data_IF_043250794778
#
_entry.id   IF_043250794778
#
_cell.length_a   1.000
_cell.length_b   1.000
_cell.length_c   1.000
_cell.angle_alpha   90.00
_cell.angle_beta   90.00
_cell.angle_gamma   90.00
#
_symmetry.space_group_name_H-M   'P 1'
#
loop_
_entity.id
_entity.type
_entity.pdbx_description
1 polymer ?
#
# COMPACT_ATOMS: atom_id res chain seq x y z
N UNK A 1 74.18 -17.73 -57.07
CA UNK A 1 73.35 -18.09 -56.15
C UNK A 1 72.95 -19.49 -57.03
N UNK A 2 73.17 -20.26 -56.53
CA UNK A 2 72.95 -21.91 -57.48
C UNK A 2 71.63 -22.34 -58.13
N UNK A 3 71.49 -22.30 -59.43
CA UNK A 3 70.24 -22.77 -60.09
C UNK A 3 69.64 -23.61 -60.18
N UNK A 4 70.26 -24.57 -59.30
CA UNK A 4 69.80 -26.10 -58.45
C UNK A 4 68.94 -25.83 -57.31
N UNK A 5 69.38 -24.83 -56.92
CA UNK A 5 68.17 -24.23 -55.08
C UNK A 5 67.27 -23.52 -55.85
N UNK A 6 66.91 -23.00 -57.01
CA UNK A 6 66.14 -22.11 -57.53
C UNK A 6 65.21 -23.22 -57.89
N UNK A 7 65.60 -24.16 -58.84
CA UNK A 7 64.91 -24.73 -59.18
C UNK A 7 64.13 -25.50 -58.64
N UNK A 8 64.30 -26.20 -57.63
CA UNK A 8 63.66 -26.99 -56.28
C UNK A 8 63.44 -26.24 -55.43
N UNK A 9 63.50 -24.83 -55.17
CA UNK A 9 62.85 -24.37 -54.50
C UNK A 9 60.85 -23.33 -55.26
N UNK A 10 61.48 -23.38 -56.58
CA UNK A 10 60.04 -23.43 -57.79
C UNK A 10 59.38 -24.50 -57.72
N UNK A 11 59.88 -25.32 -57.88
CA UNK A 11 59.36 -27.07 -57.98
C UNK A 11 57.80 -26.98 -56.44
N UNK A 12 58.80 -26.87 -55.09
CA UNK A 12 58.24 -26.68 -53.67
C UNK A 12 56.95 -25.74 -53.61
N UNK A 13 57.37 -24.65 -54.63
CA UNK A 13 56.73 -23.15 -54.30
C UNK A 13 55.35 -23.32 -55.38
N UNK A 14 55.37 -24.34 -56.01
CA UNK A 14 54.60 -24.70 -57.38
C UNK A 14 53.14 -25.81 -56.45
N UNK A 15 54.50 -26.91 -56.10
CA UNK A 15 53.45 -28.02 -55.06
C UNK A 15 52.28 -27.35 -54.03
N UNK A 16 53.22 -26.36 -53.34
CA UNK A 16 52.54 -25.48 -52.25
C UNK A 16 51.15 -24.78 -52.81
N UNK A 17 51.47 -23.95 -53.95
CA UNK A 17 50.37 -23.17 -54.69
C UNK A 17 49.13 -23.72 -55.10
N UNK A 18 49.44 -24.87 -55.84
CA UNK A 18 48.48 -26.08 -55.79
C UNK A 18 47.50 -27.01 -54.74
N UNK A 19 48.63 -26.86 -53.79
CA UNK A 19 47.80 -27.84 -52.63
C UNK A 19 46.64 -26.70 -52.16
N UNK A 20 47.40 -25.24 -52.10
CA UNK A 20 46.06 -24.55 -51.66
C UNK A 20 45.07 -23.51 -53.01
N UNK A 21 45.41 -24.28 -54.22
CA UNK A 21 44.22 -23.81 -54.82
C UNK A 21 44.21 -22.60 -56.06
N UNK A 22 45.65 -21.95 -55.59
CA UNK A 22 46.14 -20.64 -56.14
C UNK A 22 46.64 -20.73 -57.46
N UNK A 23 46.49 -21.82 -58.27
CA UNK A 23 47.15 -21.90 -59.38
C UNK A 23 46.17 -21.83 -60.27
N UNK A 24 45.60 -20.86 -61.23
CA UNK A 24 44.26 -20.78 -61.53
C UNK A 24 44.04 -21.89 -62.95
N UNK A 25 45.10 -22.40 -63.36
CA UNK A 25 44.89 -23.46 -64.35
C UNK A 25 45.81 -24.68 -64.89
N UNK A 26 46.22 -24.99 -63.20
CA UNK A 26 47.20 -26.05 -62.27
C UNK A 26 48.63 -25.91 -63.67
N UNK A 27 48.58 -24.47 -64.56
CA UNK A 27 50.41 -24.68 -65.15
C UNK A 27 50.91 -23.99 -63.78
N UNK A 28 52.21 -24.67 -63.92
CA UNK A 28 53.32 -24.49 -63.21
C UNK A 28 54.09 -22.81 -63.96
N UNK A 29 54.65 -22.09 -62.97
CA UNK A 29 55.07 -20.88 -63.16
C UNK A 29 56.39 -21.19 -62.63
N UNK A 30 57.62 -21.09 -63.93
CA UNK A 30 58.85 -21.17 -63.95
C UNK A 30 59.24 -19.54 -62.68
N UNK A 31 59.92 -19.85 -61.44
CA UNK A 31 60.49 -18.96 -60.62
C UNK A 31 61.62 -18.32 -60.57
N UNK A 32 62.60 -19.69 -61.34
CA UNK A 32 64.11 -19.53 -61.23
C UNK A 32 64.23 -19.10 -62.30
N UNK A 33 63.86 -19.04 -63.59
CA UNK A 33 64.16 -18.45 -64.75
C UNK A 33 63.09 -17.71 -65.51
N UNK A 34 62.31 -16.46 -64.85
CA UNK A 34 61.22 -16.57 -65.50
C UNK A 34 61.17 -15.92 -67.50
N UNK A 35 62.68 -15.16 -67.56
CA UNK A 35 63.30 -14.91 -68.96
C UNK A 35 63.16 -16.34 -70.05
N UNK A 36 63.08 -17.62 -70.02
CA UNK A 36 62.84 -18.95 -70.42
C UNK A 36 61.55 -19.53 -70.70
N UNK A 37 60.64 -19.30 -69.73
CA UNK A 37 59.47 -19.54 -70.21
C UNK A 37 58.40 -18.97 -71.40
N UNK A 38 58.00 -20.40 -71.95
CA UNK A 38 57.19 -20.51 -73.17
C UNK A 38 56.62 -19.45 -73.39
N UNK A 39 55.96 -18.45 -72.95
CA UNK A 39 55.50 -17.37 -73.04
C UNK A 39 56.07 -15.79 -72.67
N UNK A 40 57.32 -15.92 -72.61
CA UNK A 40 58.11 -14.95 -72.35
C UNK A 40 58.58 -14.30 -70.82
N UNK A 41 59.55 -13.54 -70.96
CA UNK A 41 59.57 -12.88 -68.96
C UNK A 41 57.92 -12.04 -68.29
N UNK A 42 58.08 -11.15 -69.50
CA UNK A 42 56.77 -10.51 -69.08
C UNK A 42 55.64 -10.70 -68.65
N UNK A 43 55.28 -11.99 -69.58
CA UNK A 43 53.85 -12.71 -69.15
C UNK A 43 54.02 -13.36 -67.32
N UNK A 44 55.33 -14.40 -67.65
CA UNK A 44 55.62 -14.97 -66.18
C UNK A 44 55.69 -14.34 -65.06
N UNK A 45 56.31 -13.06 -65.37
CA UNK A 45 56.30 -11.81 -63.84
C UNK A 45 54.65 -11.38 -63.87
N UNK A 46 53.84 -11.46 -64.87
CA UNK A 46 52.21 -10.62 -64.65
C UNK A 46 52.02 -11.84 -63.88
N UNK A 47 51.88 -13.35 -63.84
CA UNK A 47 51.51 -14.27 -63.84
C UNK A 47 51.92 -13.90 -62.45
N UNK A 48 53.08 -14.03 -61.59
CA UNK A 48 53.40 -14.15 -60.23
C UNK A 48 53.07 -12.61 -59.56
N UNK A 49 52.59 -11.58 -60.53
CA UNK A 49 52.38 -10.33 -59.73
C UNK A 49 50.79 -10.41 -59.42
N UNK A 50 50.01 -11.58 -59.68
CA UNK A 50 48.85 -11.44 -59.93
C UNK A 50 48.54 -12.60 -58.80
N UNK A 51 49.68 -13.45 -58.73
CA UNK A 51 49.40 -14.43 -57.50
C UNK A 51 49.70 -14.24 -56.16
N UNK A 52 51.03 -13.21 -56.17
CA UNK A 52 50.81 -12.74 -55.12
C UNK A 52 49.46 -10.96 -54.77
N UNK A 53 49.08 -11.02 -55.50
CA UNK A 53 48.03 -9.71 -55.43
C UNK A 53 46.52 -10.76 -54.65
N UNK A 54 46.33 -11.84 -55.61
CA UNK A 54 45.70 -12.76 -54.91
C UNK A 54 45.39 -12.96 -53.80
N UNK A 55 46.75 -13.94 -53.39
CA UNK A 55 47.30 -14.12 -51.81
C UNK A 55 46.95 -12.56 -50.87
N UNK A 56 47.49 -11.81 -50.91
CA UNK A 56 47.18 -10.52 -50.17
C UNK A 56 46.33 -10.08 -50.27
N UNK A 57 45.38 -10.11 -50.88
CA UNK A 57 44.21 -9.60 -51.33
C UNK A 57 43.33 -10.82 -50.76
N UNK A 58 43.28 -12.05 -50.16
CA UNK A 58 42.79 -13.34 -49.42
C UNK A 58 43.26 -13.33 -48.51
N UNK A 59 44.19 -12.83 -47.84
CA UNK A 59 45.01 -12.66 -46.75
C UNK A 59 44.28 -11.84 -45.55
N UNK A 60 43.92 -10.61 -46.50
CA UNK A 60 43.62 -9.23 -46.10
C UNK A 60 41.98 -9.52 -45.81
N UNK A 61 41.01 -10.42 -46.70
CA UNK A 61 40.25 -10.60 -46.34
C UNK A 61 39.67 -11.59 -45.30
N UNK A 62 40.16 -12.85 -45.27
CA UNK A 62 40.72 -13.71 -44.11
C UNK A 62 41.01 -12.90 -42.97
N UNK A 63 41.70 -11.83 -42.69
CA UNK A 63 41.66 -11.40 -41.56
C UNK A 63 40.79 -10.42 -41.10
N UNK A 64 39.85 -9.54 -41.95
CA UNK A 64 38.93 -8.89 -41.72
C UNK A 64 37.65 -10.01 -41.30
N UNK A 65 38.09 -11.27 -41.82
CA UNK A 65 36.75 -11.92 -41.28
C UNK A 65 37.07 -12.62 -39.73
N UNK A 66 38.33 -13.40 -39.75
CA UNK A 66 38.75 -13.45 -38.08
C UNK A 66 38.36 -12.15 -37.37
N UNK A 67 38.70 -11.36 -37.47
CA UNK A 67 38.19 -9.52 -36.93
C UNK A 67 36.45 -9.77 -36.38
N UNK A 68 36.27 -10.12 -37.89
CA UNK A 68 34.55 -9.86 -37.15
C UNK A 68 33.96 -11.41 -36.84
N UNK A 69 34.52 -12.32 -36.56
CA UNK A 69 34.45 -13.04 -36.09
C UNK A 69 34.55 -12.97 -34.20
N UNK A 70 35.84 -12.49 -34.34
CA UNK A 70 36.55 -12.47 -32.91
C UNK A 70 35.40 -11.16 -32.08
N UNK A 71 34.97 -10.11 -32.96
CA UNK A 71 34.36 -8.89 -32.13
C UNK A 71 32.82 -9.33 -32.10
N UNK A 72 31.92 -10.38 -33.19
CA UNK A 72 30.66 -10.86 -32.84
C UNK A 72 30.96 -12.07 -31.70
N UNK A 73 31.65 -12.68 -31.56
CA UNK A 73 31.66 -13.60 -30.09
C UNK A 73 32.19 -12.39 -28.88
N UNK A 74 33.30 -11.64 -28.98
CA UNK A 74 33.26 -10.75 -27.77
C UNK A 74 31.53 -10.05 -27.74
N UNK A 75 30.72 -9.69 -28.64
CA UNK A 75 29.76 -9.11 -28.33
C UNK A 75 28.72 -10.08 -27.60
N UNK A 76 28.33 -11.34 -27.93
CA UNK A 76 27.80 -12.73 -27.67
C UNK A 76 28.34 -12.99 -26.33
N UNK A 77 29.42 -13.18 -25.65
CA UNK A 77 29.54 -13.21 -24.48
C UNK A 77 29.27 -12.24 -23.48
N UNK A 78 29.35 -10.93 -23.79
CA UNK A 78 28.73 -9.69 -23.07
C UNK A 78 27.14 -9.45 -23.16
N UNK A 79 26.69 -10.07 -24.04
CA UNK A 79 25.33 -10.15 -24.20
C UNK A 79 24.61 -11.15 -23.17
N UNK A 80 25.61 -12.17 -23.15
CA UNK A 80 25.56 -13.95 -22.55
C UNK A 80 25.33 -13.53 -21.35
N UNK A 81 26.35 -12.95 -20.53
CA UNK A 81 26.96 -12.08 -19.21
C UNK A 81 26.01 -10.98 -18.98
N UNK A 82 25.36 -10.30 -19.93
CA UNK A 82 24.33 -9.12 -19.40
C UNK A 82 22.69 -10.46 -19.15
N UNK A 83 22.15 -11.29 -19.67
CA UNK A 83 21.71 -12.09 -19.58
C UNK A 83 21.44 -13.05 -18.51
N UNK A 84 22.34 -13.18 -17.91
CA UNK A 84 22.46 -14.38 -16.92
C UNK A 84 22.95 -13.62 -15.75
N UNK A 85 23.19 -12.19 -15.62
CA UNK A 85 22.58 -11.30 -14.47
C UNK A 85 21.34 -10.67 -14.41
N UNK A 86 20.26 -10.42 -15.44
CA UNK A 86 19.34 -10.27 -15.86
C UNK A 86 18.26 -11.54 -14.71
N UNK A 87 18.49 -12.70 -15.37
CA UNK A 87 17.60 -13.83 -14.81
C UNK A 87 18.07 -14.06 -13.96
N UNK A 88 19.26 -14.07 -12.92
CA UNK A 88 19.90 -13.95 -11.67
C UNK A 88 18.92 -13.00 -10.22
N UNK A 89 18.88 -11.48 -11.17
CA UNK A 89 17.88 -10.86 -10.79
C UNK A 89 16.45 -11.08 -10.82
N UNK A 90 15.74 -11.45 -11.64
CA UNK A 90 14.48 -12.05 -11.56
C UNK A 90 13.99 -13.79 -11.00
N UNK A 91 15.48 -14.34 -10.77
CA UNK A 91 15.31 -15.31 -10.03
C UNK A 91 15.12 -14.45 -7.85
N UNK A 92 15.99 -13.64 -7.95
CA UNK A 92 15.77 -13.23 -6.77
C UNK A 92 14.77 -12.73 -6.41
N UNK A 93 14.04 -11.77 -7.45
CA UNK A 93 12.57 -11.29 -7.13
C UNK A 93 11.44 -12.11 -6.73
N UNK A 94 11.64 -13.34 -8.04
CA UNK A 94 10.66 -14.14 -8.11
C UNK A 94 10.79 -14.93 -6.24
N UNK A 95 12.28 -15.38 -5.81
CA UNK A 95 12.21 -16.21 -4.46
C UNK A 95 11.52 -15.32 -3.82
N UNK A 96 11.92 -13.57 -3.63
CA UNK A 96 11.09 -12.68 -2.36
C UNK A 96 9.32 -12.39 -2.76
N UNK A 97 9.04 -12.37 -3.87
CA UNK A 97 7.75 -12.14 -4.28
C UNK A 97 7.21 -13.71 -3.69
N UNK A 98 7.57 -15.12 -3.72
CA UNK A 98 6.74 -16.26 -3.28
C UNK A 98 6.99 -16.50 -1.46
N UNK A 99 8.12 -15.87 -0.92
CA UNK A 99 7.71 -15.55 0.59
C UNK A 99 7.50 -14.77 0.70
N UNK A 100 6.96 -13.36 0.57
CA UNK A 100 5.56 -12.00 0.39
C UNK A 100 4.84 -13.33 0.40
N UNK A 101 4.23 -13.60 -0.49
CA UNK A 101 2.79 -14.46 -0.78
C UNK A 101 2.62 -15.44 -0.04
N UNK A 102 3.27 -16.42 0.81
CA UNK A 102 3.40 -17.65 2.09
C UNK A 102 3.33 -16.74 3.04
N UNK A 103 3.85 -15.68 3.26
CA UNK A 103 3.33 -14.61 4.37
C UNK A 103 2.23 -13.59 4.47
N UNK A 104 1.47 -13.39 3.66
CA UNK A 104 0.14 -12.86 3.18
C UNK A 104 -1.00 -14.08 3.55
N UNK A 105 -0.28 -14.74 2.82
CA UNK A 105 -1.31 -16.49 2.96
C UNK A 105 -1.58 -16.38 4.75
N UNK A 106 -0.04 -17.06 5.06
CA UNK A 106 -0.21 -17.22 6.35
C UNK A 106 -1.57 -15.83 7.68
N UNK A 107 -1.14 -14.72 7.14
CA UNK A 107 -1.65 -13.61 7.74
C UNK A 107 -3.57 -13.61 7.64
N UNK A 108 -3.70 -14.56 6.09
CA UNK A 108 -5.25 -14.86 5.75
C UNK A 108 -5.64 -16.00 6.19
N UNK A 109 -5.08 -16.89 6.60
CA UNK A 109 -5.29 -18.07 7.71
C UNK A 109 -5.56 -17.91 8.80
N UNK A 110 -4.74 -16.69 9.21
CA UNK A 110 -5.04 -16.16 11.02
C UNK A 110 -6.49 -15.32 11.13
N UNK A 111 -6.36 -14.56 10.11
CA UNK A 111 -7.41 -13.77 10.23
C UNK A 111 -9.11 -14.92 9.40
N UNK A 112 -8.65 -15.19 8.77
CA UNK A 112 -10.24 -16.45 8.40
C UNK A 112 -10.48 -16.77 10.00
N UNK A 113 -9.13 -17.62 11.02
CA UNK A 113 -9.59 -18.03 12.23
C UNK A 113 -10.15 -17.38 12.91
N UNK A 114 -9.72 -15.92 13.27
CA UNK A 114 -10.63 -15.10 14.30
C UNK A 114 -11.73 -14.47 13.81
N UNK A 115 -12.17 -14.59 12.63
CA UNK A 115 -13.49 -14.18 12.15
C UNK A 115 -14.45 -15.49 12.35
N UNK A 116 -13.90 -16.53 12.20
CA UNK A 116 -15.19 -17.86 12.81
C UNK A 116 -14.80 -17.67 14.50
N UNK A 117 -13.95 -17.27 14.88
CA UNK A 117 -13.85 -17.09 16.37
C UNK A 117 -15.24 -16.01 16.61
N UNK A 118 -15.42 -14.89 16.33
CA UNK A 118 -16.02 -13.77 16.36
C UNK A 118 -17.39 -14.21 15.82
N UNK A 119 -17.44 -15.25 15.18
CA UNK A 119 -18.82 -15.16 14.43
C UNK A 119 -19.60 -16.34 15.57
N UNK A 120 -18.67 -17.07 16.12
CA UNK A 120 -18.73 -18.08 17.28
C UNK A 120 -19.42 -17.43 18.15
N UNK A 121 -18.72 -16.53 18.46
CA UNK A 121 -18.67 -15.49 20.11
C UNK A 121 -20.35 -14.81 20.06
N UNK A 122 -20.94 -14.27 18.04
CA UNK A 122 -21.83 -13.57 18.13
C UNK A 122 -23.02 -14.26 18.25
N UNK A 123 -22.36 -15.87 17.52
CA UNK A 123 -24.09 -16.58 17.91
C UNK A 123 -24.24 -16.77 19.03
N UNK A 124 -23.15 -16.45 20.13
CA UNK A 124 -23.59 -17.38 21.51
C UNK A 124 -23.93 -15.51 22.24
N UNK A 125 -23.79 -14.71 21.81
CA UNK A 125 -24.77 -13.46 22.49
C UNK A 125 -25.98 -13.45 22.09
N UNK A 126 -25.93 -13.87 20.36
CA UNK A 126 -27.06 -13.84 19.97
C UNK A 126 -28.18 -15.14 20.89
N UNK A 127 -27.74 -15.83 21.15
CA UNK A 127 -28.63 -17.23 21.99
C UNK A 127 -29.02 -16.27 23.38
N UNK A 128 -28.23 -16.14 24.29
CA UNK A 128 -27.70 -15.76 25.21
C UNK A 128 -28.90 -14.35 25.53
N UNK A 129 -29.18 -13.37 24.26
CA UNK A 129 -29.66 -12.44 24.21
C UNK A 129 -31.53 -12.58 23.98
N UNK A 130 -31.49 -13.77 23.11
CA UNK A 130 -32.75 -14.53 23.25
C UNK A 130 -33.79 -15.22 24.26
N UNK A 131 -32.70 -15.87 25.34
CA UNK A 131 -32.90 -16.16 26.55
C UNK A 131 -33.40 -15.27 27.17
N UNK A 132 -32.94 -14.41 27.22
CA UNK A 132 -32.95 -13.18 28.17
C UNK A 132 -34.22 -12.55 27.79
N UNK A 133 -34.61 -12.27 26.82
CA UNK A 133 -35.70 -11.27 26.37
C UNK A 133 -36.81 -12.76 26.36
N UNK A 134 -36.92 -13.91 26.56
CA UNK A 134 -37.80 -14.68 26.70
C UNK A 134 -37.94 -15.04 28.02
N UNK A 135 -37.10 -14.84 29.11
CA UNK A 135 -37.18 -14.27 30.42
C UNK A 135 -38.11 -13.26 31.02
N UNK A 136 -37.75 -12.12 30.69
CA UNK A 136 -38.43 -10.82 30.53
C UNK A 136 -39.60 -10.66 29.79
N UNK A 137 -39.83 -11.95 29.14
CA UNK A 137 -41.39 -12.08 28.44
C UNK A 137 -42.48 -12.81 29.33
N UNK A 138 -41.51 -13.79 30.14
CA UNK A 138 -42.02 -14.90 31.38
C UNK A 138 -42.35 -13.51 32.30
N UNK A 139 -41.08 -12.82 33.11
CA UNK A 139 -41.72 -11.98 34.38
C UNK A 139 -42.60 -11.26 33.96
N UNK A 140 -42.94 -10.26 33.07
CA UNK A 140 -43.67 -9.52 32.13
C UNK A 140 -45.37 -10.31 32.53
N UNK A 141 -45.71 -11.27 32.02
CA UNK A 141 -46.40 -12.28 31.95
C UNK A 141 -46.98 -12.58 33.40
N UNK A 142 -46.26 -13.09 34.31
CA UNK A 142 -46.09 -13.20 35.83
C UNK A 142 -46.70 -11.92 36.49
N UNK A 143 -45.50 -11.21 36.28
CA UNK A 143 -46.10 -9.50 37.04
C UNK A 143 -47.82 -9.19 36.72
N UNK A 144 -48.05 -9.64 35.08
CA UNK A 144 -49.16 -9.05 34.93
C UNK A 144 -50.89 -10.56 35.94
N UNK A 145 -50.28 -11.32 36.35
CA UNK A 145 -51.19 -12.31 36.86
C UNK A 145 -50.94 -12.01 37.65
N UNK A 146 -49.96 -11.66 38.63
CA UNK A 146 -49.89 -10.82 40.26
C UNK A 146 -50.90 -10.04 40.23
N UNK A 147 -50.82 -9.08 39.80
CA UNK A 147 -51.30 -7.70 39.40
C UNK A 147 -52.92 -8.19 39.36
N UNK A 148 -53.24 -9.04 38.35
CA UNK A 148 -55.22 -9.02 38.24
C UNK A 148 -55.45 -10.38 39.95
N UNK A 149 -54.34 -11.18 40.29
CA UNK A 149 -54.49 -11.58 41.59
C UNK A 149 -54.96 -10.78 43.00
N UNK A 150 -53.73 -9.76 42.97
CA UNK A 150 -54.28 -8.58 43.98
C UNK A 150 -55.33 -7.76 43.90
N UNK A 151 -55.57 -7.96 42.74
CA UNK A 151 -56.84 -6.81 42.02
C UNK A 151 -58.08 -7.40 42.19
N UNK A 152 -58.08 -8.76 42.26
CA UNK A 152 -59.25 -9.67 42.88
C UNK A 152 -59.47 -9.56 44.60
N UNK A 153 -58.21 -9.72 45.20
CA UNK A 153 -58.32 -9.37 46.79
C UNK A 153 -58.82 -8.66 46.98
N UNK A 154 -58.42 -7.18 46.70
CA UNK A 154 -58.91 -6.06 46.71
C UNK A 154 -60.28 -5.88 46.67
N UNK A 155 -60.67 -6.23 45.41
CA UNK A 155 -62.05 -5.93 45.63
C UNK A 155 -63.26 -7.04 46.13
N UNK A 156 -62.76 -8.24 46.29
CA UNK A 156 -62.79 -8.59 47.87
C UNK A 156 -62.85 -8.30 49.16
N UNK A 157 -62.19 -7.56 49.68
CA UNK A 157 -61.69 -6.86 50.40
C UNK A 157 -62.78 -5.64 50.53
N UNK A 158 -62.82 -4.85 49.46
CA UNK A 158 -63.65 -3.50 49.28
C UNK A 158 -65.02 -4.25 49.67
N UNK A 159 -65.96 -5.16 48.99
CA UNK A 159 -67.13 -5.89 49.18
C UNK A 159 -67.34 -6.30 50.25
N UNK A 160 -66.21 -6.68 51.21
CA UNK A 160 -66.76 -7.22 52.70
C UNK A 160 -66.68 -5.86 53.36
N UNK A 161 -66.05 -4.36 53.45
CA UNK A 161 -65.78 -3.21 53.78
C UNK A 161 -67.19 -2.93 53.61
N UNK A 162 -67.98 -2.72 52.49
CA UNK A 162 -68.98 -2.14 52.41
C UNK A 162 -69.52 -2.82 52.54
N UNK A 163 -70.45 -3.87 52.44
CA UNK A 163 -71.05 -4.75 53.11
C UNK A 163 -71.04 -4.70 54.99
N UNK A 164 -70.04 -4.75 55.13
CA UNK A 164 -69.95 -4.47 56.84
C UNK A 164 -70.44 -3.06 57.10
N UNK A 165 -70.27 -1.97 56.22
CA UNK A 165 -70.70 -0.03 56.58
C UNK A 165 -72.15 -0.15 56.07
N UNK A 166 -72.73 -1.47 55.52
CA UNK A 166 -74.22 -1.18 54.83
C UNK A 166 -74.79 -1.94 56.20
N UNK A 167 -74.61 -2.62 57.20
CA UNK A 167 -75.36 -2.70 57.56
C UNK A 167 -75.89 -4.78 58.15
N UNK A 168 -75.19 -5.27 57.09
CA UNK A 168 -75.69 -6.57 56.96
C UNK A 168 -74.72 -7.44 57.38
N UNK A 169 -75.24 -7.68 58.86
CA UNK A 169 -74.04 -8.52 59.79
C UNK A 169 -74.42 -10.19 59.88
N UNK A 170 -73.72 -10.21 58.57
CA UNK A 170 -73.64 -11.73 58.55
C UNK A 170 -72.39 -12.30 59.27
N UNK A 171 -72.96 -13.52 60.60
CA UNK A 171 -72.27 -13.74 61.93
C UNK A 171 -70.56 -14.04 61.39
N UNK A 172 -69.58 -13.04 61.75
CA UNK A 172 -68.57 -13.57 62.45
C UNK A 172 -68.26 -12.16 63.55
N UNK A 173 -67.71 -12.42 64.92
CA UNK A 173 -67.89 -11.93 66.14
C UNK A 173 -66.68 -10.73 65.45
N UNK A 174 -67.33 -9.57 65.90
CA UNK A 174 -66.56 -8.25 65.74
C UNK A 174 -65.20 -8.53 67.13
N UNK A 175 -64.55 -8.97 67.25
CA UNK A 175 -63.42 -9.92 67.93
C UNK A 175 -62.58 -7.57 67.98
N UNK A 176 -63.04 -7.31 68.70
CA UNK A 176 -61.92 -6.01 69.46
C UNK A 176 -61.35 -6.34 69.73
N UNK A 177 -59.89 -6.21 69.62
CA UNK A 177 -58.66 -6.21 70.46
C UNK A 177 -58.59 -5.21 71.23
N UNK A 178 -58.70 -5.01 72.67
CA UNK A 178 -58.60 -4.12 73.49
C UNK A 178 -57.31 -4.17 73.96
N UNK A 179 -56.18 -3.58 73.42
CA UNK A 179 -55.18 -3.46 74.12
C UNK A 179 -55.03 -2.61 75.25
N UNK A 180 -54.85 -3.38 76.55
CA UNK A 180 -54.41 -2.79 77.76
C UNK A 180 -52.96 -2.91 77.96
N UNK A 181 -52.32 -1.79 78.48
CA UNK A 181 -50.93 -1.44 78.42
C UNK A 181 -50.49 -2.17 80.16
N UNK A 182 -49.78 -3.17 80.03
CA UNK A 182 -49.34 -3.90 81.61
C UNK A 182 -48.84 -2.78 82.42
N UNK A 183 -48.97 -3.53 84.09
CA UNK A 183 -48.36 -2.40 85.18
C UNK A 183 -46.90 -2.89 85.04
N UNK A 184 -46.31 -1.93 86.30
CA UNK A 184 -44.97 -2.15 86.22
C UNK A 184 -44.88 -3.29 87.77
N UNK A 185 -44.62 -4.36 87.71
CA UNK A 185 -43.73 -4.79 89.08
C UNK A 185 -42.98 -5.84 88.72
N UNK A 186 -41.96 -5.85 89.59
CA UNK A 186 -40.86 -6.85 89.56
C UNK A 186 -41.34 -8.53 90.23
N UNK A 187 -40.19 -9.03 90.11
CA UNK A 187 -40.01 -10.45 90.63
C UNK A 187 -40.58 -11.62 90.07
N UNK A 188 -39.47 -12.45 89.98
CA UNK A 188 -39.76 -14.02 89.10
C UNK A 188 -41.34 -15.01 89.45
N UNK A 189 -41.53 -15.44 88.40
CA UNK A 189 -41.18 -16.40 88.15
C UNK A 189 -42.13 -17.25 86.97
N UNK A 190 -41.27 -17.98 86.00
CA UNK A 190 -41.54 -19.24 84.88
C UNK A 190 -43.25 -18.94 84.39
N UNK A 191 -42.87 -18.87 83.46
CA UNK A 191 -43.62 -19.87 81.82
C UNK A 191 -44.94 -19.03 81.40
N UNK A 192 -45.16 -18.71 80.33
CA UNK A 192 -45.91 -19.00 79.07
C UNK A 192 -46.79 -17.73 78.58
N UNK A 193 -46.18 -17.29 77.45
CA UNK A 193 -46.96 -17.06 76.11
C UNK A 193 -46.01 -15.46 75.69
N UNK A 194 -44.86 -15.88 75.05
CA UNK A 194 -44.65 -15.26 73.59
C UNK A 194 -45.48 -14.09 73.57
N UNK A 195 -44.27 -13.04 73.06
CA UNK A 195 -44.73 -11.71 73.02
C UNK A 195 -43.89 -10.77 73.50
N UNK A 196 -42.79 -10.34 72.22
CA UNK A 196 -41.64 -9.04 73.23
C UNK A 196 -40.70 -9.66 73.88
N UNK A 197 -39.39 -10.41 72.54
CA UNK A 197 -37.75 -9.84 73.09
C UNK A 197 -37.19 -10.31 71.72
N UNK A 198 -37.36 -9.96 70.65
CA UNK A 198 -36.66 -10.07 69.71
C UNK A 198 -35.36 -9.25 69.30
N UNK A 199 -35.02 -9.10 70.52
CA UNK A 199 -33.67 -8.29 70.16
C UNK A 199 -32.43 -8.50 70.81
N UNK A 200 -32.52 -10.04 71.23
CA UNK A 200 -31.06 -10.70 71.64
C UNK A 200 -31.62 -12.32 71.14
N UNK A 201 -31.37 -12.45 69.32
CA UNK A 201 -31.34 -13.77 68.85
C UNK A 201 -29.44 -13.94 69.04
N UNK A 202 -29.10 -14.95 69.67
CA UNK A 202 -27.66 -15.30 69.47
C UNK A 202 -27.13 -15.32 68.47
N UNK A 203 -26.50 -14.80 67.73
CA UNK A 203 -26.16 -14.68 65.98
C UNK A 203 -26.91 -13.69 64.86
N UNK A 204 -28.04 -12.62 65.67
CA UNK A 204 -28.05 -11.42 65.02
C UNK A 204 -28.03 -10.13 66.40
N UNK A 205 -27.32 -9.80 66.48
CA UNK A 205 -26.60 -8.77 67.10
C UNK A 205 -26.85 -6.90 66.01
N UNK A 206 -26.87 -6.13 66.42
CA UNK A 206 -27.17 -4.76 65.62
C UNK A 206 -25.15 -4.40 64.92
N UNK A 207 -24.15 -5.10 66.02
CA UNK A 207 -22.91 -5.09 65.91
C UNK A 207 -23.14 -5.73 64.22
N UNK A 208 -23.73 -7.28 64.24
CA UNK A 208 -23.47 -8.06 63.21
C UNK A 208 -23.91 -7.34 61.81
N UNK A 209 -25.22 -6.80 61.95
CA UNK A 209 -25.77 -5.93 61.16
C UNK A 209 -24.99 -4.53 60.78
N UNK A 210 -24.19 -4.09 61.44
CA UNK A 210 -22.85 -3.08 61.08
C UNK A 210 -22.24 -3.77 60.64
N UNK A 211 -21.72 -4.92 60.90
CA UNK A 211 -20.50 -5.70 60.59
C UNK A 211 -20.54 -5.82 58.92
N UNK A 212 -21.98 -6.62 58.69
CA UNK A 212 -22.28 -7.46 57.36
C UNK A 212 -22.53 -5.99 56.47
N UNK A 213 -22.73 -4.72 57.11
CA UNK A 213 -23.48 -3.12 56.39
C UNK A 213 -21.77 -2.72 55.62
N UNK A 214 -21.14 -2.70 56.59
CA UNK A 214 -19.05 -2.05 56.50
C UNK A 214 -18.92 -3.04 55.79
N UNK A 215 -18.94 -4.85 55.93
CA UNK A 215 -17.78 -5.44 54.66
C UNK A 215 -18.77 -5.21 53.29
N UNK A 216 -19.92 -5.58 53.53
CA UNK A 216 -20.78 -5.07 52.23
C UNK A 216 -20.16 -3.91 51.36
N UNK A 217 -20.37 -2.36 52.42
CA UNK A 217 -20.16 -1.33 51.74
C UNK A 217 -18.26 -1.53 51.03
N UNK A 218 -17.71 -1.96 52.24
CA UNK A 218 -16.18 -2.06 51.82
C UNK A 218 -15.38 -2.89 50.30
N UNK A 219 -16.26 -4.27 50.14
CA UNK A 219 -16.48 -5.02 49.17
C UNK A 219 -17.36 -4.06 47.65
N UNK A 220 -18.19 -3.47 47.84
CA UNK A 220 -18.85 -2.53 46.91
C UNK A 220 -17.75 -1.35 46.72
N UNK A 221 -17.09 -0.67 47.28
CA UNK A 221 -15.79 -0.01 47.23
C UNK A 221 -14.71 -0.45 46.79
N UNK A 222 -14.55 -1.43 47.03
CA UNK A 222 -13.21 -2.14 46.41
C UNK A 222 -13.90 -2.49 44.98
N UNK A 223 -14.96 -2.96 44.36
CA UNK A 223 -15.25 -3.40 43.26
C UNK A 223 -15.79 -2.47 42.51
N UNK A 224 -16.03 -1.47 43.11
CA UNK A 224 -15.88 0.30 42.05
C UNK A 224 -14.46 0.26 41.74
N UNK A 225 -13.87 0.61 42.50
CA UNK A 225 -12.20 0.90 42.87
C UNK A 225 -11.86 -0.13 41.65
N UNK A 226 -11.87 -1.32 41.11
CA UNK A 226 -11.38 -2.08 41.08
C UNK A 226 -12.07 -2.18 38.84
N UNK A 227 -13.50 -1.74 38.87
CA UNK A 227 -14.09 -1.44 37.92
C UNK A 227 -13.27 0.22 37.05
N UNK A 228 -13.03 0.85 38.29
CA UNK A 228 -12.40 2.15 37.73
C UNK A 228 -10.66 2.01 37.17
N UNK A 229 -10.13 1.20 37.80
CA UNK A 229 -8.94 0.73 37.27
C UNK A 229 -8.43 0.36 36.38
N UNK A 230 -9.95 -0.98 35.56
CA UNK A 230 -9.82 -1.52 34.73
C UNK A 230 -10.35 -0.27 33.44
N UNK A 231 -11.49 0.51 34.20
CA UNK A 231 -11.81 1.41 32.63
C UNK A 231 -10.63 2.14 32.28
N UNK A 232 -9.78 2.75 33.02
CA UNK A 232 -8.53 3.58 33.06
C UNK A 232 -7.48 2.53 32.45
N UNK A 233 -7.39 1.75 32.67
CA UNK A 233 -6.43 0.75 32.12
C UNK A 233 -6.54 0.79 30.62
N UNK A 234 -7.86 0.00 29.60
CA UNK A 234 -8.64 0.11 28.85
C UNK A 234 -8.72 2.09 28.15
N UNK A 235 -8.70 2.22 28.87
CA UNK A 235 -8.68 4.01 28.67
C UNK A 235 -7.29 3.90 28.00
N UNK A 236 -6.19 3.76 28.64
CA UNK A 236 -4.83 4.30 28.49
C UNK A 236 -4.42 2.92 27.52
N UNK A 237 -5.40 2.05 26.97
CA UNK A 237 -4.60 0.88 26.09
C UNK A 237 -5.07 2.11 24.51
N UNK A 238 -6.75 2.09 24.33
CA UNK A 238 -7.48 2.59 23.50
C UNK A 238 -6.27 3.88 23.29
N UNK A 239 -5.79 4.67 23.78
CA UNK A 239 -5.12 6.03 23.40
C UNK A 239 -3.54 5.36 23.23
N UNK A 240 -2.94 4.18 23.59
CA UNK A 240 -1.79 3.76 22.73
C UNK A 240 -1.94 3.05 20.94
N UNK A 241 -3.30 2.14 21.39
CA UNK A 241 -4.05 1.93 20.01
C UNK A 241 -4.12 2.91 18.89
N UNK A 242 -4.33 4.12 19.11
CA UNK A 242 -4.78 5.34 18.71
C UNK A 242 -3.19 5.77 18.51
N UNK A 243 -2.11 5.89 19.16
CA UNK A 243 -0.75 6.45 18.81
C UNK A 243 -0.12 5.09 17.61
N UNK A 244 -0.76 4.14 17.79
CA UNK A 244 -0.23 2.82 17.03
C UNK A 244 1.19 2.71 17.61
N UNK A 245 0.94 2.43 18.79
CA UNK A 245 2.05 1.55 19.70
C UNK A 245 1.17 0.21 20.42
N UNK A 246 1.48 -0.69 19.29
CA UNK A 246 1.03 -2.16 19.22
C UNK A 246 2.33 -2.49 21.17
N UNK A 247 1.87 -3.34 21.62
CA UNK A 247 2.25 -3.54 23.09
C UNK A 247 3.55 -4.34 22.84
N UNK A 248 4.06 -4.76 21.39
CA UNK A 248 5.24 -5.39 21.49
C UNK A 248 6.69 -4.43 21.26
N UNK A 249 6.66 -2.85 21.31
CA UNK A 249 7.88 -2.17 21.08
C UNK A 249 8.61 -1.56 22.12
N UNK A 250 7.95 -2.36 23.65
CA UNK A 250 8.85 -1.92 24.74
C UNK A 250 10.29 -3.18 25.44
N UNK A 251 9.90 -4.05 24.38
CA UNK A 251 11.09 -4.69 24.80
C UNK A 251 12.26 -4.58 23.91
N UNK A 252 11.88 -3.06 22.72
CA UNK A 252 13.26 -3.31 22.11
C UNK A 252 13.99 -1.96 22.34
N UNK A 253 13.99 -1.17 23.55
CA UNK A 253 14.62 -0.12 23.81
C UNK A 253 15.09 0.48 25.00
N UNK A 254 14.47 -0.61 25.85
CA UNK A 254 15.04 -0.50 27.34
C UNK A 254 16.11 -0.62 28.17
N UNK A 255 17.02 -1.98 27.24
CA UNK A 255 18.41 -2.01 27.69
C UNK A 255 19.18 -1.13 27.11
N UNK A 256 18.90 0.16 27.50
CA UNK A 256 20.38 1.21 27.24
C UNK A 256 20.23 2.30 28.70
N UNK A 257 19.35 1.73 29.68
CA UNK A 257 19.10 2.95 30.74
C UNK A 257 18.96 2.06 31.97
N UNK A 258 20.19 0.67 32.26
CA UNK A 258 19.30 -0.01 33.88
C UNK A 258 20.54 1.09 34.72
N UNK A 259 20.64 1.94 34.99
CA UNK A 259 20.91 2.88 36.01
C UNK A 259 20.29 2.69 37.10
N UNK A 260 20.02 1.80 37.94
CA UNK A 260 19.58 1.80 39.60
C UNK A 260 18.46 2.53 39.78
N UNK A 261 17.35 1.56 39.41
CA UNK A 261 15.68 2.36 40.25
C UNK A 261 15.41 1.12 40.50
N UNK A 262 15.79 0.02 41.30
CA UNK A 262 15.14 -1.38 41.55
C UNK A 262 14.42 -1.43 43.28
N UNK A 263 14.21 0.06 43.34
CA UNK A 263 14.02 0.35 45.09
C UNK A 263 12.64 1.54 45.23
N UNK A 264 11.75 2.08 44.32
CA UNK A 264 11.08 2.68 44.57
C UNK A 264 9.90 2.28 44.06
N UNK A 265 9.77 1.49 42.76
CA UNK A 265 8.18 0.90 42.76
C UNK A 265 7.27 0.21 43.55
N UNK A 266 7.83 -0.80 44.43
CA UNK A 266 7.18 -1.47 45.41
C UNK A 266 6.75 0.13 46.39
N UNK A 267 6.95 0.90 46.91
CA UNK A 267 6.27 1.52 47.81
C UNK A 267 5.53 2.58 47.04
N UNK A 268 5.00 2.67 45.83
CA UNK A 268 3.72 3.13 45.01
C UNK A 268 2.51 2.97 45.15
N UNK A 269 1.22 3.21 45.66
CA UNK A 269 -0.15 3.08 45.75
C UNK A 269 -0.26 2.32 43.77
N UNK A 270 -1.07 0.90 43.64
CA UNK A 270 -1.36 0.97 42.40
C UNK A 270 -2.11 2.32 41.48
N UNK A 271 -2.97 3.11 42.23
CA UNK A 271 -3.21 4.31 41.97
C UNK A 271 -2.21 5.25 40.83
N UNK A 272 -0.98 4.70 41.53
CA UNK A 272 -0.02 6.25 41.53
C UNK A 272 0.83 5.57 40.20
N UNK A 273 0.87 4.66 40.00
CA UNK A 273 1.40 3.86 38.93
C UNK A 273 0.66 4.28 37.94
N UNK A 274 -0.87 3.98 37.69
CA UNK A 274 -1.75 4.05 36.80
C UNK A 274 -1.80 5.49 36.29
N UNK A 275 -1.71 6.43 37.38
CA UNK A 275 -1.56 7.99 37.12
C UNK A 275 -0.55 8.10 36.47
N UNK A 276 1.01 7.77 36.63
CA UNK A 276 1.77 8.33 35.81
C UNK A 276 2.36 7.08 34.38
N UNK A 277 1.22 6.04 34.32
CA UNK A 277 1.16 5.51 32.86
C UNK A 277 -0.04 6.33 31.96
N UNK A 278 -0.67 6.93 32.49
CA UNK A 278 -1.74 7.83 31.71
C UNK A 278 -1.10 8.89 31.51
N UNK A 279 -0.62 9.78 32.49
CA UNK A 279 0.40 11.10 32.10
C UNK A 279 1.83 10.89 31.11
N UNK A 280 2.65 9.57 31.29
CA UNK A 280 3.48 9.21 29.81
C UNK A 280 2.29 9.16 28.52
N UNK A 281 1.64 8.58 28.23
CA UNK A 281 0.89 8.43 27.41
C UNK A 281 0.30 9.79 26.63
N UNK A 282 -0.47 10.29 27.28
CA UNK A 282 -0.79 11.33 27.27
C UNK A 282 0.81 12.75 26.76
N UNK A 283 1.65 12.40 27.17
CA UNK A 283 2.76 13.51 26.89
C UNK A 283 3.23 13.30 25.51
N UNK A 284 3.25 11.93 24.90
CA UNK A 284 3.49 10.89 23.97
C UNK A 284 2.64 11.71 22.64
N UNK A 285 0.94 11.74 23.30
CA UNK A 285 0.33 12.32 22.28
C UNK A 285 0.16 14.02 22.32
N UNK A 286 0.68 14.45 23.24
CA UNK A 286 1.40 15.73 22.72
C UNK A 286 2.33 15.96 22.22
N UNK A 287 3.01 15.47 22.06
CA UNK A 287 4.54 15.18 21.68
C UNK A 287 4.40 14.64 20.09
N UNK A 288 3.66 14.14 19.27
CA UNK A 288 2.78 13.68 18.46
C UNK A 288 2.45 14.61 17.99
N UNK A 289 1.25 15.56 18.48
CA UNK A 289 0.48 16.63 17.81
C UNK A 289 1.33 18.23 18.05
N UNK A 290 2.11 18.15 18.58
CA UNK A 290 3.31 19.07 18.60
C UNK A 290 4.51 19.11 17.67
N UNK A 291 4.16 17.74 16.73
CA UNK A 291 5.55 17.50 15.88
C UNK A 291 4.74 18.64 14.96
N UNK A 292 6.03 18.98 14.44
CA UNK A 292 6.02 20.17 13.48
C UNK A 292 6.28 19.41 11.57
N UNK A 293 6.18 18.02 11.88
CA UNK A 293 5.64 17.09 10.56
C UNK A 293 4.21 16.23 10.29
N UNK A 294 3.55 16.68 10.72
CA UNK A 294 1.96 17.12 10.62
C UNK A 294 1.84 17.96 9.51
N UNK A 295 1.97 17.26 8.06
CA UNK A 295 1.45 18.40 7.10
C UNK A 295 -0.05 18.30 6.52
N UNK A 296 -0.66 19.28 6.33
CA UNK A 296 -2.21 18.96 5.95
C UNK A 296 -2.39 18.25 5.19
N UNK A 297 -3.23 17.72 5.41
CA UNK A 297 -3.76 16.27 4.03
C UNK A 297 -3.90 16.81 2.75
N UNK A 298 -4.36 17.98 2.90
CA UNK A 298 -4.83 18.79 1.21
C UNK A 298 -3.09 18.82 0.80
N UNK A 299 -2.08 19.22 1.68
CA UNK A 299 -1.26 19.20 1.02
C UNK A 299 -0.18 18.19 0.44
N UNK A 300 -0.50 17.13 1.40
CA UNK A 300 0.20 15.59 0.85
C UNK A 300 -0.76 15.14 -0.55
N UNK A 301 -2.34 15.58 -0.84
CA UNK A 301 -3.02 15.52 -1.80
C UNK A 301 -2.35 16.28 -3.13
N UNK A 302 -2.12 17.58 -2.79
CA UNK A 302 -1.19 18.29 -3.93
C UNK A 302 -0.14 17.69 -4.23
N UNK A 303 1.28 17.34 -3.50
CA UNK A 303 2.36 16.73 -3.39
C UNK A 303 1.99 15.57 -4.81
N UNK A 304 0.81 14.55 -4.17
CA UNK A 304 0.88 13.23 -5.10
C UNK A 304 0.53 13.23 -6.55
N UNK A 305 -0.60 14.26 -6.26
CA UNK A 305 -1.08 14.75 -7.67
C UNK A 305 0.15 15.09 -8.77
N UNK A 306 0.90 15.70 -8.03
CA UNK A 306 1.54 16.81 -9.42
C UNK A 306 3.04 15.29 -8.91
N UNK A 307 3.39 14.25 -8.03
CA UNK A 307 4.08 13.28 -8.75
C UNK A 307 3.58 13.06 -9.10
N UNK A 308 2.15 11.89 -9.24
CA UNK A 308 1.24 11.63 -10.61
C UNK A 308 1.43 12.20 -11.91
N UNK A 309 1.59 13.85 -11.76
CA UNK A 309 1.55 14.22 -12.95
C UNK A 309 3.03 13.76 -13.79
N UNK A 310 4.15 14.20 -12.79
CA UNK A 310 5.58 14.01 -12.81
C UNK A 310 5.56 12.93 -13.53
N UNK A 311 5.24 11.45 -13.00
CA UNK A 311 5.64 10.40 -13.18
C UNK A 311 4.83 9.88 -14.92
N UNK A 312 3.60 10.63 -14.86
CA UNK A 312 3.00 10.07 -16.23
C UNK A 312 3.78 11.46 -17.53
N UNK A 313 4.40 12.07 -17.27
CA UNK A 313 5.05 12.97 -18.24
C UNK A 313 6.33 12.49 -18.34
N UNK A 314 7.15 11.83 -17.15
CA UNK A 314 8.07 10.95 -17.81
C UNK A 314 8.11 9.68 -18.19
N UNK A 315 6.87 9.15 -18.51
CA UNK A 315 6.56 7.94 -18.74
C UNK A 315 6.27 8.42 -20.44
N UNK A 316 5.27 9.67 -20.61
CA UNK A 316 5.46 9.82 -22.03
C UNK A 316 6.58 10.21 -22.93
N UNK A 317 7.71 10.59 -21.94
CA UNK A 317 9.07 11.47 -23.02
C UNK A 317 9.75 9.83 -22.76
N UNK A 318 10.08 8.90 -22.20
CA UNK A 318 10.16 7.77 -22.03
C UNK A 318 9.85 6.86 -23.67
N UNK A 319 8.17 6.96 -23.73
CA UNK A 319 8.02 6.30 -24.67
C UNK A 319 8.44 6.89 -26.44
N UNK A 320 8.32 8.34 -25.96
CA UNK A 320 8.83 9.17 -27.44
C UNK A 320 10.21 8.54 -27.35
N UNK A 321 11.54 9.03 -26.66
CA UNK A 321 12.68 8.20 -27.32
C UNK A 321 13.09 6.84 -27.26
N UNK A 322 11.87 6.00 -26.58
CA UNK A 322 12.20 4.57 -27.52
C UNK A 322 12.10 4.55 -28.75
N UNK A 323 10.65 5.35 -29.41
CA UNK A 323 10.15 5.74 -30.52
C UNK A 323 11.50 6.55 -31.04
N UNK A 324 12.00 7.48 -30.97
CA UNK A 324 12.88 7.85 -31.68
C UNK A 324 14.48 6.86 -31.86
N UNK A 325 13.98 6.30 -30.70
CA UNK A 325 15.43 5.40 -30.99
C UNK A 325 15.03 3.64 -31.64
N UNK A 326 13.62 3.87 -31.72
CA UNK A 326 13.35 2.39 -32.95
C UNK A 326 13.46 3.54 -34.45
N UNK A 327 13.16 4.66 -34.24
CA UNK A 327 13.25 5.19 -35.52
C UNK A 327 14.62 5.27 -36.22
N UNK A 328 15.77 5.63 -35.23
CA UNK A 328 17.16 5.64 -35.51
C UNK A 328 18.02 4.11 -35.53
N UNK A 329 17.30 3.31 -35.10
CA UNK A 329 17.67 1.90 -35.41
C UNK A 329 17.26 1.53 -36.89
N UNK A 330 15.87 1.75 -37.05
CA UNK A 330 15.02 1.49 -38.46
C UNK A 330 15.70 2.32 -39.69
N UNK A 331 16.41 2.97 -39.30
CA UNK A 331 17.34 4.04 -40.35
C UNK A 331 18.82 3.34 -40.46
N UNK A 332 19.41 3.38 -39.02
CA UNK A 332 20.81 2.41 -39.00
C UNK A 332 20.55 1.19 -40.15
N UNK A 333 19.45 0.05 -40.17
CA UNK A 333 19.08 -1.10 -40.65
C UNK A 333 19.21 -0.83 -42.06
N UNK A 334 18.43 -0.04 -42.24
CA UNK A 334 18.24 0.83 -44.00
C UNK A 334 19.38 1.24 -44.18
N UNK A 335 20.23 2.09 -44.17
CA UNK A 335 21.40 2.13 -44.71
C UNK A 335 22.42 1.41 -44.77
N UNK A 336 22.48 0.47 -43.70
CA UNK A 336 23.49 -0.84 -44.01
C UNK A 336 23.25 -1.90 -44.93
N UNK A 337 21.26 -2.09 -45.17
CA UNK A 337 21.11 -2.85 -46.29
C UNK A 337 21.26 -2.37 -47.52
N UNK A 338 21.82 -0.96 -48.08
CA UNK A 338 22.11 -0.50 -49.22
C UNK A 338 21.09 0.49 -49.66
N UNK A 339 19.76 0.05 -49.25
CA UNK A 339 18.65 0.60 -49.90
C UNK A 339 18.71 2.26 -50.21
N UNK A 340 19.31 2.97 -50.61
CA UNK A 340 19.49 4.17 -50.98
C UNK A 340 18.08 5.29 -51.61
N UNK A 341 17.43 5.15 -51.22
CA UNK A 341 16.23 6.70 -51.06
C UNK A 341 15.20 6.82 -50.10
N UNK A 342 15.34 7.98 -49.54
CA UNK A 342 15.17 8.40 -48.18
C UNK A 342 13.70 8.86 -48.73
N UNK A 343 12.19 8.63 -48.34
CA UNK A 343 10.81 8.65 -48.92
C UNK A 343 11.00 9.74 -47.97
N UNK A 344 11.06 11.30 -48.58
CA UNK A 344 9.96 12.31 -48.04
C UNK A 344 9.09 12.17 -46.89
N UNK A 345 7.92 11.26 -47.36
CA UNK A 345 6.95 11.10 -45.77
C UNK A 345 7.49 10.69 -45.12
N UNK A 346 8.67 9.82 -44.86
CA UNK A 346 9.08 9.02 -43.58
C UNK A 346 9.73 10.43 -42.77
N UNK A 347 10.60 11.50 -43.28
CA UNK A 347 10.72 12.44 -42.93
C UNK A 347 10.16 13.35 -42.16
N UNK A 348 8.85 13.34 -43.32
CA UNK A 348 7.51 14.10 -43.02
C UNK A 348 7.05 13.91 -41.52
N UNK A 349 7.01 12.41 -41.52
CA UNK A 349 6.27 11.75 -40.45
C UNK A 349 7.11 11.51 -39.04
N UNK A 350 8.31 11.97 -39.20
CA UNK A 350 9.28 12.33 -38.26
C UNK A 350 8.97 13.77 -37.72
N UNK A 351 8.92 14.38 -38.08
CA UNK A 351 9.20 16.02 -38.27
C UNK A 351 7.80 16.02 -37.54
N UNK A 352 6.65 15.73 -38.39
CA UNK A 352 4.82 16.29 -37.45
C UNK A 352 4.72 15.69 -36.12
N UNK A 353 5.65 14.73 -35.57
CA UNK A 353 5.42 14.40 -34.32
C UNK A 353 6.00 15.19 -33.21
N UNK A 354 6.93 16.47 -33.62
CA UNK A 354 7.66 17.33 -33.11
C UNK A 354 7.05 18.86 -33.30
N UNK A 355 6.10 18.81 -34.39
CA UNK A 355 4.93 20.39 -34.19
C UNK A 355 3.79 20.18 -33.73
N UNK A 356 3.50 19.06 -33.23
CA UNK A 356 1.86 18.79 -32.06
C UNK A 356 2.65 19.60 -30.93
N UNK A 357 2.42 20.94 -31.20
CA UNK A 357 2.42 21.82 -29.74
C UNK A 357 1.41 22.32 -28.95
N UNK A 358 1.42 21.00 -28.27
CA UNK A 358 0.19 21.25 -27.34
C UNK A 358 0.88 21.67 -25.68
N UNK A 359 1.66 22.50 -25.41
CA UNK A 359 2.42 22.60 -24.45
C UNK A 359 1.92 24.59 -23.91
N UNK A 360 0.75 24.88 -24.39
CA UNK A 360 1.04 25.81 -23.98
C UNK A 360 -0.76 26.54 -23.85
N UNK A 361 -1.23 25.66 -22.95
CA UNK A 361 -2.56 26.13 -22.24
C UNK A 361 -2.59 25.64 -21.08
N UNK A 362 -1.94 26.00 -20.44
CA UNK A 362 -2.42 25.99 -18.52
C UNK A 362 -1.95 26.50 -17.31
N UNK A 363 -1.53 27.41 -18.06
CA UNK A 363 -0.64 28.52 -17.50
C UNK A 363 -1.26 29.86 -17.37
N UNK A 364 -2.45 30.21 -16.01
CA UNK A 364 -3.16 31.54 -16.18
C UNK A 364 -4.70 31.66 -16.06
N UNK A 365 -4.83 31.15 -14.84
CA UNK A 365 -6.46 31.64 -14.96
C UNK A 365 -7.07 31.48 -13.60
N UNK A 366 -5.83 32.19 -12.55
CA UNK A 366 -6.16 32.78 -11.43
C UNK A 366 -7.33 33.89 -11.56
N UNK A 367 -8.70 33.82 -11.60
CA UNK A 367 -9.55 34.64 -11.59
C UNK A 367 -9.97 35.12 -9.88
N UNK A 368 -9.50 35.93 -9.32
CA UNK A 368 -9.70 36.99 -8.24
C UNK A 368 -11.36 36.46 -8.33
N UNK A 369 -12.06 36.06 -7.23
CA UNK A 369 -13.38 36.58 -7.40
C UNK A 369 -13.94 37.22 -5.42
N UNK A 370 -14.29 38.48 -5.62
CA UNK A 370 -14.11 39.28 -4.51
C UNK A 370 -15.00 38.81 -3.27
N UNK A 371 -14.80 39.09 -2.33
CA UNK A 371 -16.24 39.16 -1.13
C UNK A 371 -17.41 40.44 -1.53
N UNK A 372 -18.08 39.89 -1.35
CA UNK A 372 -19.01 41.22 -1.14
C UNK A 372 -20.18 40.33 -0.84
N UNK A 373 -21.01 41.04 0.42
CA UNK A 373 -21.89 40.85 1.73
C UNK A 373 -23.01 41.19 1.18
N UNK A 374 -23.76 40.33 0.79
CA UNK A 374 -25.43 41.18 1.23
C UNK A 374 -26.51 40.01 1.76
N UNK A 375 -27.34 40.17 2.70
CA UNK A 375 -28.17 39.20 3.13
C UNK A 375 -29.74 39.07 2.04
N UNK A 376 -30.21 38.00 2.38
CA UNK A 376 -31.50 38.25 2.83
C UNK A 376 -32.56 37.01 1.96
N UNK A 377 -33.05 36.14 2.45
CA UNK A 377 -34.96 36.20 2.65
C UNK A 377 -35.42 34.91 1.21
N UNK A 378 -36.14 34.07 2.04
CA UNK A 378 -36.90 33.37 1.74
C UNK A 378 -37.24 31.85 0.57
N UNK A 379 -37.44 30.95 0.91
CA UNK A 379 -38.40 29.73 0.80
C UNK A 379 -38.70 29.66 -0.57
N UNK A 380 -38.53 28.42 -1.03
CA UNK A 380 -39.44 27.00 -1.30
C UNK A 380 -39.36 26.26 -1.21
N UNK A 381 -39.90 25.06 -0.38
CA UNK A 381 -39.97 23.69 -1.18
C UNK A 381 -40.22 22.97 -2.51
N UNK A 382 -39.81 22.01 -2.82
CA UNK A 382 -40.48 21.18 -3.38
C UNK A 382 -39.53 20.10 -3.75
N UNK A 383 -39.92 18.99 -2.77
CA UNK A 383 -40.34 17.46 -3.36
C UNK A 383 -39.75 16.19 -4.42
N UNK A 384 -39.49 15.27 -3.82
CA UNK A 384 -39.40 14.17 -4.07
C UNK A 384 -38.07 14.06 -5.34
N UNK A 385 -37.78 12.11 -4.97
CA UNK A 385 -38.44 11.24 -4.03
C UNK A 385 -36.97 9.98 -4.33
N UNK A 386 -37.13 9.27 -3.91
CA UNK A 386 -36.18 7.75 -3.66
C UNK A 386 -37.03 7.05 -5.18
N UNK A 387 -36.31 6.23 -5.67
CA UNK A 387 -36.05 4.67 -6.61
C UNK A 387 -34.96 4.66 -6.91
N UNK A 388 -34.26 3.29 -6.22
CA UNK A 388 -33.90 1.81 -6.85
C UNK A 388 -34.25 1.49 -8.22
N UNK A 389 -32.88 0.94 -8.34
CA UNK A 389 -32.76 -0.87 -8.69
C UNK A 389 -33.59 -0.79 -10.79
N UNK A 390 -31.96 -1.46 -10.75
CA UNK A 390 -31.57 -2.89 -11.35
C UNK A 390 -30.57 -3.23 -11.83
N UNK A 391 -30.01 -4.11 -11.19
CA UNK A 391 -29.00 -5.13 -11.87
C UNK A 391 -29.80 -6.09 -13.11
N UNK A 392 -29.01 -6.08 -14.41
CA UNK A 392 -29.07 -6.89 -15.47
C UNK A 392 -27.41 -7.30 -16.19
N UNK A 393 -26.99 -7.93 -15.23
CA UNK A 393 -25.75 -8.55 -16.15
C UNK A 393 -26.20 -9.42 -17.66
N UNK A 394 -25.62 -9.16 -18.78
CA UNK A 394 -24.75 -10.30 -19.73
C UNK A 394 -23.45 -10.21 -20.41
N UNK A 395 -22.92 -10.85 -20.50
CA UNK A 395 -21.39 -11.01 -20.67
C UNK A 395 -21.74 -11.09 -22.22
N UNK A 396 -20.01 -11.01 -23.04
CA UNK A 396 -19.80 -10.63 -24.66
C UNK A 396 -20.23 -11.36 -25.36
N UNK A 397 -19.95 -11.26 -26.82
CA UNK A 397 -20.08 -12.09 -27.67
C UNK A 397 -18.66 -11.34 -28.50
N UNK A 398 -17.98 -12.15 -28.45
CA UNK A 398 -16.29 -11.81 -29.61
C UNK A 398 -17.21 -12.76 -31.20
N UNK A 399 -16.55 -11.91 -32.01
CA UNK A 399 -16.55 -12.52 -33.20
C UNK A 399 -15.28 -11.76 -34.22
N UNK A 400 -14.27 -12.07 -34.81
CA UNK A 400 -13.39 -11.45 -35.36
C UNK A 400 -13.93 -11.06 -36.92
N UNK A 401 -13.65 -10.05 -37.82
CA UNK A 401 -12.96 -10.14 -39.53
C UNK A 401 -13.70 -8.76 -39.92
N UNK A 402 -12.19 -8.37 -40.08
CA UNK A 402 -11.11 -7.97 -40.34
C UNK A 402 -11.39 -7.75 -42.27
N UNK A 403 -11.40 -6.28 -42.55
CA UNK A 403 -11.16 -5.76 -44.19
C UNK A 403 -12.01 -5.51 -45.39
N UNK A 404 -11.56 -5.02 -46.54
CA UNK A 404 -10.64 -3.58 -46.42
C UNK A 404 -11.56 -2.49 -47.54
N UNK A 405 -11.08 -1.57 -47.84
CA UNK A 405 -11.34 -0.68 -49.33
C UNK A 405 -11.72 0.22 -49.28
N UNK A 406 -11.18 1.38 -49.69
CA UNK A 406 -12.18 2.20 -50.75
C UNK A 406 -11.77 3.72 -50.26
N UNK A 407 -11.15 4.25 -50.65
CA UNK A 407 -10.46 5.25 -51.57
C UNK A 407 -11.15 6.66 -52.18
N UNK A 408 -9.80 7.94 -51.96
CA UNK A 408 -9.57 9.00 -52.53
C UNK A 408 -10.75 9.64 -52.54
N UNK A 409 -9.99 10.94 -52.43
CA UNK A 409 -10.18 12.69 -52.94
C UNK A 409 -9.49 13.74 -52.90
N UNK A 410 -8.50 13.81 -53.77
CA UNK A 410 -7.97 15.17 -54.21
C UNK A 410 -8.42 16.11 -53.53
N UNK A 411 -8.16 17.14 -53.51
CA UNK A 411 -7.38 18.35 -53.71
C UNK A 411 -6.07 19.50 -53.29
N UNK A 412 -5.00 19.91 -53.57
CA UNK A 412 -4.44 20.81 -53.32
C UNK A 412 -5.06 22.17 -54.77
N UNK A 413 -4.61 23.25 -54.62
CA UNK A 413 -3.85 23.62 -54.13
C UNK A 413 -3.95 25.38 -53.52
N UNK A 414 -2.99 26.41 -52.93
CA UNK A 414 -2.44 27.33 -53.18
C UNK A 414 -2.26 28.36 -51.96
N UNK A 415 -0.97 29.08 -52.27
CA UNK A 415 -1.19 30.09 -51.79
C UNK A 415 -0.12 30.89 -50.70
N UNK A 416 1.19 31.33 -51.37
CA UNK A 416 1.66 32.55 -50.67
C UNK A 416 2.84 32.73 -48.97
N UNK A 417 3.84 32.95 -49.33
CA UNK A 417 4.90 33.65 -49.01
C UNK A 417 5.12 34.30 -48.18
N UNK A 418 6.70 34.72 -47.62
CA UNK A 418 7.31 35.57 -47.25
C UNK A 418 7.09 35.90 -45.67
N UNK A 419 8.50 36.50 -45.31
CA UNK A 419 8.89 37.05 -44.03
C UNK A 419 9.98 36.94 -43.30
N UNK A 420 11.26 36.31 -43.45
CA UNK A 420 12.41 36.46 -42.31
C UNK A 420 12.71 37.51 -41.83
N UNK A 421 13.53 37.17 -40.53
CA UNK A 421 14.31 38.15 -40.07
C UNK A 421 14.93 37.26 -38.51
N UNK A 422 16.31 38.08 -38.62
CA UNK A 422 17.20 37.63 -37.88
C UNK A 422 16.92 38.36 -36.63
N UNK A 423 17.47 37.35 -35.28
CA UNK A 423 18.27 38.00 -34.49
C UNK A 423 18.22 37.29 -32.99
N UNK A 424 19.91 37.40 -32.33
CA UNK A 424 20.27 37.62 -31.15
C UNK A 424 20.24 36.36 -29.90
N UNK A 425 21.16 36.17 -29.36
CA UNK A 425 21.54 35.44 -28.22
C UNK A 425 20.88 35.98 -26.99
N UNK A 426 20.94 35.20 -25.88
CA UNK A 426 20.98 35.74 -24.84
C UNK A 426 21.68 33.91 -23.75
N UNK A 427 22.69 34.23 -23.19
CA UNK A 427 23.41 32.92 -22.47
C UNK A 427 23.19 33.75 -21.20
N UNK A 428 22.13 33.16 -20.27
CA UNK A 428 22.82 33.88 -18.78
C UNK A 428 21.85 33.59 -17.82
N UNK A 429 21.90 32.58 -16.43
CA UNK A 429 22.05 32.41 -15.36
C UNK A 429 21.65 31.12 -14.51
N UNK A 430 23.32 30.57 -14.43
CA UNK A 430 23.09 29.35 -13.50
C UNK A 430 24.20 29.77 -12.78
N UNK A 431 25.27 30.85 -12.72
CA UNK A 431 26.29 31.31 -11.72
C UNK A 431 26.05 31.94 -10.16
N UNK A 432 25.07 32.28 -10.02
CA UNK A 432 24.30 33.39 -9.00
C UNK A 432 23.72 32.53 -7.84
N UNK A 433 23.40 31.06 -7.90
CA UNK A 433 22.91 30.32 -6.35
C UNK A 433 24.18 29.86 -5.75
N UNK A 434 24.92 29.67 -6.54
CA UNK A 434 26.36 28.90 -6.24
C UNK A 434 27.10 30.06 -4.72
N UNK A 435 26.92 31.25 -5.20
CA UNK A 435 27.74 32.36 -4.01
C UNK A 435 27.10 32.12 -2.48
N UNK A 436 25.82 32.41 -3.09
CA UNK A 436 24.74 32.92 -1.69
C UNK A 436 25.03 31.08 -0.57
N UNK A 437 25.32 30.16 -1.09
CA UNK A 437 25.17 29.15 -0.04
C UNK A 437 26.43 29.16 0.92
N UNK A 438 27.73 29.78 0.33
CA UNK A 438 28.89 29.64 0.90
C UNK A 438 29.39 30.54 2.36
N UNK A 439 28.00 31.35 2.21
CA UNK A 439 28.78 32.42 3.35
C UNK A 439 27.88 31.77 4.74
N UNK A 440 26.59 31.24 4.78
CA UNK A 440 26.32 31.11 5.82
C UNK A 440 26.60 29.77 6.47
N UNK A 441 27.61 29.28 6.34
CA UNK A 441 28.41 28.59 7.43
C UNK A 441 29.25 29.18 7.71
N UNK A 442 29.99 30.46 7.85
CA UNK A 442 30.98 30.99 8.58
C UNK A 442 30.69 31.72 10.08
N UNK A 443 29.24 31.44 10.61
CA UNK A 443 28.84 32.07 11.84
C UNK A 443 28.19 31.09 12.53
N UNK A 444 29.00 30.70 12.90
CA UNK A 444 28.39 29.55 14.43
C UNK A 444 29.22 29.85 15.31
N UNK A 445 29.21 30.92 16.23
CA UNK A 445 30.24 30.94 17.49
C UNK A 445 30.20 29.72 18.10
N UNK A 446 31.29 29.22 18.93
CA UNK A 446 31.52 27.58 20.12
C UNK A 446 30.90 28.31 21.15
#
# INVERSE_FOLDING_TARGET
MDTLNLQSASEYLNNLLLARGLLRNGRRIDFADPGNAADGAEDTMAQIINLIHDLVTRRDREAEQRESLATTVKNLRKTEAKQALQVEQLEGKTKELSRSIALAEGQETAFKSTIRNADITIRGLKDQMQRMKSSIQQIRTQCATDIRKRDIELQRLKTHLTERQRGKRDGYGVMTITIQPPPKTNTSSRKVAQGGNTADIPGHSLKQETTEYLTQLCQSLSDENDALIQLSRDTIQTLRELQGLEDGDVEGVAEGAAGKEEGVDAALSRHELLSREMDATLNQLRALLTNPSFVPLEEVELRDSEIARLRDGWEKMEQRWQEAVSMMDGWHKRVSHGSGSISLDDLRLGMSFTTDSSMQKDAGSTLNLSVDQSESGNSAVSSRRISNDSSTRERPKRLFDIEPSGVAKDHAPAGKTAGGEKVAAQRSDATDVRQKRRKLQRNRPA
#
